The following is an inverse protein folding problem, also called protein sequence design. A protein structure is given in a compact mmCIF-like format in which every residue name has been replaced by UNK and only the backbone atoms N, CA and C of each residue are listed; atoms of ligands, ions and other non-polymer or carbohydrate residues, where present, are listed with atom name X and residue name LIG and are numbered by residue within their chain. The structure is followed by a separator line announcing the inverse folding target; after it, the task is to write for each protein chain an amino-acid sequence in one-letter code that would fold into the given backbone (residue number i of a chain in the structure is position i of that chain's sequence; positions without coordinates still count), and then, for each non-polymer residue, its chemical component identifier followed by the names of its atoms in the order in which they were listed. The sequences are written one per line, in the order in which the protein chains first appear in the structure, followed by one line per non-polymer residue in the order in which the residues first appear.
data_IF_758718220024
#
_entry.id   IF_758718220024
#
_cell.length_a   1.000
_cell.length_b   1.000
_cell.length_c   1.000
_cell.angle_alpha   90.00
_cell.angle_beta   90.00
_cell.angle_gamma   90.00
#
_symmetry.space_group_name_H-M   'P 1'
#
loop_
_entity.id
_entity.type
_entity.pdbx_description
1 polymer ?
#
# COMPACT_ATOMS: atom_id res chain seq x y z
N UNK A 1 16.03 56.19 16.66
CA UNK A 1 16.44 54.96 16.56
C UNK A 1 15.35 54.15 16.56
N UNK A 2 15.65 53.27 15.67
CA UNK A 2 14.32 52.50 15.38
C UNK A 2 14.98 51.14 15.73
N UNK A 3 14.47 50.18 16.77
CA UNK A 3 15.20 48.69 16.97
C UNK A 3 14.46 47.44 15.79
N UNK A 4 15.19 46.75 14.75
CA UNK A 4 14.98 46.38 13.71
C UNK A 4 14.56 44.97 14.46
N UNK A 5 13.68 44.38 14.22
CA UNK A 5 12.47 43.04 14.09
C UNK A 5 13.66 41.88 14.18
N UNK A 6 14.29 41.15 15.26
CA UNK A 6 15.11 39.73 14.39
C UNK A 6 13.59 39.10 13.81
N UNK A 7 14.16 38.45 12.76
CA UNK A 7 13.34 37.46 11.95
C UNK A 7 13.79 36.20 12.86
N UNK A 8 13.20 35.20 13.01
CA UNK A 8 12.85 34.22 13.86
C UNK A 8 13.07 33.28 12.71
N UNK A 9 14.25 33.52 11.86
CA UNK A 9 14.34 31.88 10.94
C UNK A 9 13.83 30.54 11.75
N UNK A 10 12.65 30.02 11.32
CA UNK A 10 12.64 28.92 11.88
C UNK A 10 13.25 27.71 10.64
N UNK A 11 14.60 27.58 11.31
CA UNK A 11 15.48 26.49 11.05
C UNK A 11 14.21 25.64 11.03
N UNK A 12 14.09 24.70 10.04
CA UNK A 12 13.28 23.54 9.36
C UNK A 12 14.12 22.71 9.63
N UNK A 13 15.19 22.17 10.94
CA UNK A 13 15.62 20.80 11.37
C UNK A 13 14.83 20.18 11.08
N UNK A 14 15.06 18.75 9.87
CA UNK A 14 14.32 17.76 9.72
C UNK A 14 15.57 16.51 10.82
N UNK A 15 14.81 16.37 11.56
CA UNK A 15 15.00 15.73 12.39
C UNK A 15 14.05 14.32 12.39
N UNK A 16 14.39 13.36 11.38
CA UNK A 16 14.20 12.32 11.01
C UNK A 16 14.91 11.40 12.80
N UNK A 17 13.76 10.84 13.46
CA UNK A 17 14.10 10.54 14.86
C UNK A 17 15.50 9.41 14.47
N UNK A 18 16.48 9.49 15.07
CA UNK A 18 17.72 8.15 14.51
C UNK A 18 17.22 6.87 14.59
N UNK A 19 16.92 6.19 13.54
CA UNK A 19 16.81 5.25 13.51
C UNK A 19 14.82 5.24 13.68
N UNK A 20 14.45 5.42 13.07
CA UNK A 20 12.79 5.15 12.83
C UNK A 20 12.28 4.41 12.28
N UNK A 21 13.45 3.89 10.97
CA UNK A 21 13.59 2.87 10.04
C UNK A 21 13.34 1.17 11.07
N UNK A 22 14.14 0.84 12.01
CA UNK A 22 14.37 0.18 13.02
C UNK A 22 13.31 -0.05 13.48
N UNK A 23 12.27 0.68 13.66
CA UNK A 23 11.32 0.80 14.57
C UNK A 23 9.89 -0.19 14.01
N UNK A 24 9.98 -0.61 13.01
CA UNK A 24 8.88 -0.83 12.17
C UNK A 24 9.42 -2.44 11.65
N UNK A 25 8.74 -3.36 11.00
CA UNK A 25 8.52 -4.41 10.14
C UNK A 25 9.62 -4.58 9.38
N UNK A 26 8.35 -3.38 8.24
CA UNK A 26 9.43 -3.72 6.79
C UNK A 26 10.58 -2.68 6.89
N UNK A 27 11.28 -3.82 5.47
CA UNK A 27 12.55 -2.64 4.37
C UNK A 27 12.98 -2.54 3.40
N UNK A 28 13.67 -2.24 2.73
CA UNK A 28 14.33 -2.30 1.19
C UNK A 28 14.18 -3.76 0.71
N UNK A 29 13.53 -4.27 -0.27
CA UNK A 29 13.63 -3.23 -1.44
C UNK A 29 12.00 -2.74 -1.15
N UNK A 30 10.94 -3.24 -0.33
CA UNK A 30 10.11 -3.15 -0.30
C UNK A 30 9.49 -1.54 0.22
N UNK A 31 10.30 -1.38 1.27
CA UNK A 31 10.39 0.29 1.84
C UNK A 31 11.28 1.10 0.64
N UNK A 32 10.70 1.79 -0.18
CA UNK A 32 11.26 2.15 -1.24
C UNK A 32 10.84 4.21 -0.97
N UNK A 33 10.35 4.56 0.23
CA UNK A 33 10.43 5.81 0.33
C UNK A 33 11.56 6.71 0.35
N UNK A 34 11.80 7.92 -0.25
CA UNK A 34 12.77 8.88 -0.01
C UNK A 34 12.50 10.19 0.87
N UNK A 35 13.02 10.86 0.66
CA UNK A 35 12.78 12.54 1.49
C UNK A 35 11.93 12.31 2.18
N UNK A 36 12.33 11.05 3.30
CA UNK A 36 11.29 10.84 4.94
C UNK A 36 12.08 12.03 5.62
N UNK A 37 10.85 12.82 6.28
CA UNK A 37 10.91 13.60 6.85
C UNK A 37 9.61 14.12 8.47
N UNK A 38 10.09 14.24 8.98
CA UNK A 38 9.18 14.81 10.31
C UNK A 38 8.41 16.17 10.35
N UNK A 39 7.23 16.27 10.06
CA UNK A 39 6.55 17.52 9.80
C UNK A 39 5.35 17.46 11.02
N UNK A 40 6.06 18.20 11.99
CA UNK A 40 5.72 18.11 13.07
C UNK A 40 5.04 17.59 13.68
N UNK A 41 3.85 16.90 13.86
CA UNK A 41 3.02 15.98 14.04
C UNK A 41 2.90 14.97 12.99
N UNK A 42 3.30 14.93 11.64
CA UNK A 42 3.18 14.27 10.52
C UNK A 42 4.24 13.53 10.08
N UNK A 43 4.03 13.09 8.99
CA UNK A 43 5.75 12.26 8.31
C UNK A 43 5.30 12.64 6.76
N UNK A 44 6.89 12.97 5.99
CA UNK A 44 6.29 13.54 4.77
C UNK A 44 7.73 12.29 3.78
N UNK A 45 6.98 12.05 2.89
CA UNK A 45 8.03 11.18 1.71
C UNK A 45 7.41 11.18 0.45
N UNK A 46 8.55 10.80 0.00
CA UNK A 46 8.14 11.16 -1.91
C UNK A 46 8.62 9.12 -2.30
N UNK A 47 7.93 9.30 -2.98
CA UNK A 47 8.21 7.69 -3.87
C UNK A 47 7.92 8.03 -5.59
N UNK A 48 8.53 7.36 -6.26
CA UNK A 48 8.22 7.18 -7.71
C UNK A 48 7.66 5.48 -7.69
N UNK A 49 7.21 4.98 -9.15
CA UNK A 49 6.49 4.10 -9.87
C UNK A 49 7.50 2.95 -10.12
N UNK A 50 7.45 2.06 -9.02
CA UNK A 50 8.44 0.56 -9.36
C UNK A 50 7.83 -0.19 -10.62
N UNK A 51 6.29 0.08 -10.16
CA UNK A 51 5.36 -1.53 -10.93
C UNK A 51 4.43 -0.65 -11.99
N UNK A 52 4.98 -1.18 -13.87
CA UNK A 52 4.33 -0.92 -14.40
C UNK A 52 3.00 -0.20 -15.02
N UNK A 53 3.13 0.24 -15.69
CA UNK A 53 1.44 0.98 -15.79
C UNK A 53 0.45 0.10 -15.98
N UNK A 54 0.47 -0.97 -16.71
CA UNK A 54 -0.34 -1.80 -17.48
C UNK A 54 -1.41 -0.82 -18.53
N UNK A 55 -2.65 -0.92 -18.38
CA UNK A 55 -4.23 0.12 -19.09
C UNK A 55 -4.38 0.56 -17.27
N UNK A 56 -4.05 0.96 -16.28
CA UNK A 56 -4.06 2.03 -15.51
C UNK A 56 -3.10 2.96 -15.39
N UNK A 57 -3.75 4.70 -16.01
CA UNK A 57 -3.41 5.55 -16.42
C UNK A 57 -2.91 6.74 -14.70
N UNK A 58 -2.13 6.66 -14.65
CA UNK A 58 -1.58 7.98 -13.59
C UNK A 58 -0.17 8.19 -13.51
N UNK A 59 0.37 8.59 -12.48
CA UNK A 59 1.98 8.79 -12.00
C UNK A 59 2.36 7.17 -11.80
N UNK A 60 1.64 6.50 -11.06
CA UNK A 60 1.85 5.40 -10.09
C UNK A 60 0.63 4.58 -10.38
N UNK A 61 0.81 3.13 -10.41
CA UNK A 61 -0.70 2.45 -9.70
C UNK A 61 -1.52 2.47 -8.85
N UNK A 62 -2.25 2.34 -8.53
CA UNK A 62 -3.52 2.50 -7.12
C UNK A 62 -2.96 1.77 -6.12
N UNK A 63 -2.23 0.38 -6.55
CA UNK A 63 -1.83 -0.48 -5.52
C UNK A 63 -0.56 -0.20 -5.07
N UNK A 64 0.50 0.56 -5.95
CA UNK A 64 1.66 0.90 -5.34
C UNK A 64 1.01 2.26 -4.63
N UNK A 65 0.61 3.00 -4.94
CA UNK A 65 0.14 3.90 -4.05
C UNK A 65 -0.37 4.06 -2.87
N UNK A 66 -1.02 2.78 -3.11
CA UNK A 66 -1.39 2.47 -1.20
C UNK A 66 -0.46 1.47 -0.69
N UNK A 67 1.21 1.20 -1.08
CA UNK A 67 2.16 0.61 -0.26
C UNK A 67 2.87 1.56 0.16
N UNK A 68 3.12 2.93 -0.50
CA UNK A 68 3.64 3.92 -0.13
C UNK A 68 2.81 4.57 1.19
N UNK A 69 1.32 5.09 0.87
CA UNK A 69 0.79 5.70 1.70
C UNK A 69 0.78 4.21 3.09
N UNK A 70 0.61 3.27 2.87
CA UNK A 70 0.71 2.56 4.22
C UNK A 70 1.77 2.23 4.83
N UNK A 71 2.96 2.51 4.34
CA UNK A 71 4.43 2.82 4.92
C UNK A 71 4.47 3.85 5.65
N UNK A 72 3.65 4.53 5.10
CA UNK A 72 4.11 6.44 5.47
C UNK A 72 3.15 6.31 6.89
N UNK A 73 1.93 5.81 6.67
CA UNK A 73 1.31 5.41 8.44
C UNK A 73 1.82 4.72 9.12
N UNK A 74 1.97 3.73 8.79
CA UNK A 74 3.43 2.93 9.70
C UNK A 74 4.47 3.32 10.48
N UNK A 75 4.91 4.62 9.43
CA UNK A 75 6.00 5.69 10.30
C UNK A 75 5.58 6.08 10.97
N UNK A 76 4.52 7.08 10.81
CA UNK A 76 4.15 7.97 11.72
C UNK A 76 3.28 7.46 12.44
N UNK A 77 2.64 6.67 12.80
CA UNK A 77 2.36 5.72 14.01
C UNK A 77 3.75 5.43 14.77
N UNK A 78 5.00 4.64 14.34
CA UNK A 78 6.06 3.82 14.96
C UNK A 78 6.73 5.19 15.78
N UNK A 79 6.44 6.38 14.85
CA UNK A 79 7.30 7.81 15.69
C UNK A 79 6.57 8.54 16.63
N UNK A 80 5.29 8.36 16.61
CA UNK A 80 4.40 8.56 17.64
C UNK A 80 4.20 7.53 18.83
N UNK A 81 5.23 6.26 19.03
CA UNK A 81 5.32 5.22 20.08
C UNK A 81 6.20 5.97 20.88
N UNK A 82 6.01 5.99 22.38
CA UNK A 82 6.38 6.42 23.41
C UNK A 82 7.78 5.84 23.91
N UNK A 83 8.34 4.58 22.73
CA UNK A 83 9.50 4.40 22.57
C UNK A 83 9.78 3.58 21.18
N UNK A 84 11.21 3.17 21.39
CA UNK A 84 12.26 2.92 20.53
C UNK A 84 11.57 1.44 20.09
N UNK A 85 11.17 0.87 20.51
CA UNK A 85 11.07 -1.24 20.21
C UNK A 85 10.40 -0.86 18.80
N UNK A 86 10.97 -2.04 17.77
CA UNK A 86 10.05 -2.43 16.70
C UNK A 86 8.92 -3.17 17.08
N UNK A 87 7.88 -2.74 16.22
CA UNK A 87 6.84 -3.33 15.73
C UNK A 87 6.46 -4.07 14.73
N UNK A 88 5.23 -4.44 14.55
CA UNK A 88 4.44 -4.81 13.35
C UNK A 88 3.46 -4.16 12.85
N UNK A 89 3.19 -3.27 12.02
CA UNK A 89 1.89 -2.86 11.62
C UNK A 89 1.75 -3.53 10.73
N UNK A 90 0.48 -4.25 10.74
CA UNK A 90 -0.62 -5.05 9.69
C UNK A 90 -1.63 -4.82 9.68
N UNK A 91 -1.48 -3.89 7.81
CA UNK A 91 -2.66 -3.32 7.36
C UNK A 91 -3.92 -4.34 7.51
N UNK A 92 -5.14 -3.78 7.82
CA UNK A 92 -6.06 -4.87 7.95
C UNK A 92 -7.26 -4.29 7.33
N UNK A 93 -7.27 -2.87 7.25
CA UNK A 93 -8.03 -2.22 6.75
C UNK A 93 -7.52 -0.83 5.76
N UNK A 94 -8.61 -0.72 4.59
CA UNK A 94 -7.74 0.76 4.00
C UNK A 94 -9.24 1.44 3.13
N UNK A 95 -9.03 2.90 3.46
CA UNK A 95 -10.17 3.30 2.42
C UNK A 95 -8.80 4.00 1.71
N UNK A 96 -9.46 4.22 0.21
CA UNK A 96 -8.63 4.70 -1.01
C UNK A 96 -9.77 5.78 -1.92
N UNK A 97 -9.17 6.78 -2.16
CA UNK A 97 -9.91 7.73 -2.99
C UNK A 97 -9.01 8.55 -3.49
N UNK A 98 -9.22 8.67 -5.05
CA UNK A 98 -8.54 9.03 -6.09
C UNK A 98 -9.03 9.83 -7.06
N UNK A 99 -8.22 10.77 -7.28
CA UNK A 99 -8.51 11.88 -7.89
C UNK A 99 -7.81 12.29 -9.70
N UNK A 100 -8.71 12.77 -10.64
CA UNK A 100 -7.99 12.76 -11.90
C UNK A 100 -6.31 13.52 -11.87
N UNK A 101 -5.00 13.41 -12.19
CA UNK A 101 -4.03 13.78 -11.81
C UNK A 101 -3.31 13.71 -13.60
N UNK A 102 -2.53 15.01 -13.84
CA UNK A 102 -2.09 14.83 -15.03
C UNK A 102 -0.47 14.71 -15.04
N UNK A 103 -0.47 14.01 -14.05
CA UNK A 103 1.63 14.13 -13.73
C UNK A 103 1.45 12.72 -14.71
N UNK A 104 2.53 12.72 -15.47
CA UNK A 104 2.91 11.78 -16.15
C UNK A 104 3.41 9.91 -15.33
N UNK A 105 2.82 9.02 -15.89
CA UNK A 105 3.51 7.75 -15.61
C UNK A 105 4.82 7.99 -14.72
N UNK A 106 5.65 7.36 -13.72
CA UNK A 106 7.07 7.49 -13.07
C UNK A 106 7.30 8.91 -12.33
N UNK A 107 6.47 9.85 -12.79
CA UNK A 107 6.32 10.87 -12.19
C UNK A 107 6.39 10.88 -10.35
N UNK A 108 6.87 11.45 -9.39
CA UNK A 108 7.37 11.50 -8.26
C UNK A 108 6.29 12.05 -7.68
N UNK A 109 5.59 10.99 -6.43
CA UNK A 109 4.39 11.44 -5.67
C UNK A 109 4.90 11.62 -4.50
N UNK A 110 4.04 12.81 -3.46
CA UNK A 110 4.79 13.17 -2.40
C UNK A 110 3.66 12.82 -1.59
N UNK A 111 4.08 11.87 -0.36
CA UNK A 111 2.67 11.37 0.58
C UNK A 111 3.05 12.37 2.16
N UNK A 112 2.15 12.45 2.56
CA UNK A 112 2.13 13.62 3.57
C UNK A 112 0.84 12.44 4.62
N UNK A 113 1.06 12.25 6.20
CA UNK A 113 0.82 11.12 6.66
C UNK A 113 0.71 11.81 8.03
N UNK A 114 -0.74 11.74 9.00
CA UNK A 114 -1.00 11.69 9.88
C UNK A 114 -1.43 10.44 10.98
N UNK A 115 -1.14 10.52 12.08
CA UNK A 115 -2.01 9.59 12.88
C UNK A 115 -3.48 10.11 13.36
N UNK A 116 -4.41 9.10 13.08
CA UNK A 116 -6.03 9.56 13.83
C UNK A 116 -5.90 8.95 15.12
N UNK A 117 -5.73 7.59 15.25
CA UNK A 117 -5.78 6.84 16.43
C UNK A 117 -4.66 6.08 16.19
N UNK A 118 -4.16 5.65 18.11
CA UNK A 118 -2.92 4.72 18.17
C UNK A 118 -3.13 4.36 19.38
N UNK A 119 -3.50 3.11 20.06
CA UNK A 119 -3.00 2.56 21.13
C UNK A 119 -1.95 1.47 21.13
N UNK A 120 -1.89 0.68 21.67
CA UNK A 120 -0.96 -0.95 22.39
C UNK A 120 -0.94 -1.86 21.56
N UNK A 121 -2.62 -1.84 20.32
CA UNK A 121 -2.67 -2.81 19.82
C UNK A 121 -3.45 -2.54 17.91
N UNK A 122 -3.60 -1.46 18.12
CA UNK A 122 -4.00 -0.75 16.91
C UNK A 122 -3.42 0.72 16.50
N UNK A 123 -3.54 1.24 15.60
CA UNK A 123 -3.18 2.58 14.83
C UNK A 123 -4.32 2.86 13.69
N UNK A 124 -4.74 4.31 13.58
CA UNK A 124 -5.35 4.28 12.48
C UNK A 124 -4.65 5.56 11.73
N UNK A 125 -3.93 5.69 10.56
CA UNK A 125 -3.20 6.76 10.00
C UNK A 125 -4.31 7.46 8.43
N UNK A 126 -3.82 8.56 8.57
CA UNK A 126 -4.94 9.12 7.34
C UNK A 126 -3.16 9.97 6.58
N UNK A 127 -3.58 9.46 5.48
CA UNK A 127 -2.25 9.92 4.22
C UNK A 127 -2.91 10.86 2.90
N UNK A 128 -2.67 11.59 2.74
CA UNK A 128 -2.32 12.24 1.46
C UNK A 128 -1.31 12.30 0.26
N UNK A 129 -1.91 11.98 -0.98
CA UNK A 129 -0.96 11.70 -2.03
C UNK A 129 -0.65 13.29 -3.05
N UNK A 130 0.11 13.78 -3.09
CA UNK A 130 0.00 14.63 -4.50
C UNK A 130 1.55 14.75 -5.38
N UNK A 131 0.79 14.92 -6.86
CA UNK A 131 1.72 14.65 -7.50
C UNK A 131 1.39 15.83 -8.52
N UNK A 132 2.65 16.58 -8.96
CA UNK A 132 3.29 17.63 -9.72
C UNK A 132 2.24 18.84 -9.15
N UNK A 133 2.63 18.86 -7.44
CA UNK A 133 1.69 19.79 -7.27
C UNK A 133 0.21 20.22 -6.70
N UNK A 134 -0.17 19.17 -7.64
CA UNK A 134 -1.98 18.64 -7.58
C UNK A 134 -2.11 17.50 -6.42
N UNK A 135 -3.26 17.55 -6.20
CA UNK A 135 -3.82 16.21 -5.30
C UNK A 135 -4.05 15.03 -6.45
N UNK A 136 -3.81 13.69 -5.75
CA UNK A 136 -3.61 12.66 -6.61
C UNK A 136 -4.50 11.59 -5.50
N UNK A 137 -4.41 11.73 -4.25
CA UNK A 137 -5.28 10.50 -3.48
C UNK A 137 -5.32 10.61 -2.34
N UNK A 138 -6.46 10.19 -1.39
CA UNK A 138 -6.54 10.10 0.30
C UNK A 138 -6.75 8.84 0.70
N UNK A 139 -5.94 8.02 1.49
CA UNK A 139 -5.97 7.12 2.34
C UNK A 139 -6.16 6.88 3.87
N UNK A 140 -7.09 6.57 4.35
CA UNK A 140 -7.40 5.93 5.41
C UNK A 140 -6.69 4.58 6.14
N UNK A 141 -5.80 3.81 6.56
CA UNK A 141 -5.55 2.83 6.65
C UNK A 141 -5.64 2.45 8.40
N UNK A 142 -6.61 1.26 8.65
CA UNK A 142 -6.40 0.65 10.09
C UNK A 142 -4.93 -0.61 10.25
N UNK A 143 -4.30 -0.48 11.01
CA UNK A 143 -3.34 -1.20 11.59
C UNK A 143 -3.51 -2.35 12.57
N UNK A 144 -3.59 -3.04 12.55
CA UNK A 144 -3.04 -4.29 13.77
C UNK A 144 -1.88 -4.04 14.02
N UNK A 145 -1.36 -3.64 15.20
CA UNK A 145 -0.26 -3.43 15.92
C UNK A 145 0.47 -5.06 16.73
N UNK A 146 1.34 -5.57 16.73
CA UNK A 146 2.08 -6.38 17.58
C UNK A 146 3.56 -6.53 17.81
N UNK A 147 3.85 -6.23 19.06
CA UNK A 147 5.08 -6.02 19.64
C UNK A 147 5.88 -7.37 19.00
N UNK A 148 7.28 -7.48 18.65
CA UNK A 148 8.20 -8.16 17.83
C UNK A 148 7.78 -9.65 18.50
N UNK A 149 8.19 -10.05 20.15
CA UNK A 149 7.45 -11.24 20.86
C UNK A 149 6.15 -11.94 20.40
N UNK A 150 5.47 -10.92 19.87
CA UNK A 150 3.99 -11.16 19.58
C UNK A 150 3.49 -12.07 18.09
N UNK A 151 4.49 -11.19 17.09
CA UNK A 151 4.63 -11.44 15.77
C UNK A 151 5.17 -13.10 15.77
N UNK A 152 6.51 -12.60 16.64
CA UNK A 152 7.30 -14.27 16.10
C UNK A 152 6.49 -15.41 17.06
N UNK A 153 5.74 -14.97 17.89
CA UNK A 153 4.38 -16.45 18.84
C UNK A 153 3.66 -16.41 17.64
N UNK A 154 3.05 -15.44 16.95
CA UNK A 154 1.64 -16.13 16.14
C UNK A 154 2.09 -16.70 14.78
N UNK A 155 3.41 -16.43 14.34
CA UNK A 155 3.84 -17.12 13.13
C UNK A 155 5.22 -18.02 13.23
N UNK A 156 5.44 -18.12 14.49
CA UNK A 156 6.51 -19.18 14.66
C UNK A 156 6.81 -20.38 13.41
N UNK A 157 5.69 -20.98 13.10
CA UNK A 157 5.90 -21.99 12.46
C UNK A 157 5.79 -21.64 10.73
N UNK A 158 6.01 -20.57 10.21
CA UNK A 158 6.28 -19.68 9.21
C UNK A 158 7.30 -18.99 8.91
N UNK A 159 8.17 -18.98 10.18
CA UNK A 159 9.82 -18.45 10.16
C UNK A 159 10.57 -19.26 9.25
N UNK A 160 11.30 -18.47 7.94
CA UNK A 160 12.29 -18.53 6.87
C UNK A 160 13.05 -17.47 6.45
N UNK A 161 14.28 -18.08 5.76
CA UNK A 161 14.97 -17.28 5.22
C UNK A 161 14.38 -16.44 4.26
N UNK A 162 14.58 -15.21 4.44
CA UNK A 162 14.27 -14.17 2.98
C UNK A 162 15.29 -13.61 2.13
N UNK A 163 14.98 -13.93 0.99
CA UNK A 163 16.50 -13.97 0.24
C UNK A 163 16.95 -12.37 -0.22
N UNK A 164 18.09 -11.98 -0.54
CA UNK A 164 18.22 -10.79 -1.26
C UNK A 164 18.04 -11.07 -2.34
N UNK A 165 16.78 -10.28 -2.81
CA UNK A 165 16.23 -10.03 -4.04
C UNK A 165 15.74 -8.80 -4.66
N UNK A 166 15.67 -8.52 -5.69
CA UNK A 166 15.10 -7.08 -6.39
C UNK A 166 13.39 -6.82 -5.83
N UNK A 167 13.30 -5.32 -5.95
CA UNK A 167 11.84 -5.28 -5.61
C UNK A 167 10.77 -6.23 -6.15
N UNK A 168 9.86 -6.68 -5.56
CA UNK A 168 8.65 -7.34 -5.62
C UNK A 168 7.83 -6.79 -7.04
N UNK A 169 7.54 -5.33 -7.02
CA UNK A 169 7.11 -4.46 -8.00
C UNK A 169 7.39 -4.39 -9.45
N UNK A 170 8.55 -4.76 -9.89
CA UNK A 170 8.91 -4.67 -11.20
C UNK A 170 8.45 -5.66 -12.15
N UNK A 171 7.47 -6.78 -11.38
CA UNK A 171 6.64 -7.37 -12.75
C UNK A 171 5.71 -8.04 -11.65
N UNK A 172 4.43 -8.46 -12.50
CA UNK A 172 3.19 -9.24 -11.86
C UNK A 172 3.78 -10.48 -11.52
N UNK A 173 3.51 -11.15 -10.36
CA UNK A 173 3.45 -12.55 -9.85
C UNK A 173 2.93 -13.59 -11.13
N UNK A 174 1.71 -13.63 -11.76
CA UNK A 174 1.61 -13.90 -13.08
C UNK A 174 0.73 -13.44 -13.87
N UNK A 175 0.61 -12.78 -15.49
CA UNK A 175 -0.17 -12.25 -15.92
C UNK A 175 -1.09 -13.45 -16.37
N UNK A 176 -0.92 -14.71 -16.58
CA UNK A 176 -1.43 -15.40 -17.50
C UNK A 176 -3.01 -15.38 -16.19
N UNK A 177 -3.84 -15.41 -16.54
CA UNK A 177 -5.56 -15.84 -16.37
C UNK A 177 -6.32 -16.38 -17.29
N UNK A 178 -7.80 -17.20 -16.86
CA UNK A 178 -8.61 -17.93 -17.34
C UNK A 178 -10.26 -17.18 -16.72
N UNK A 179 -11.16 -17.33 -17.38
CA UNK A 179 -12.39 -16.46 -17.01
C UNK A 179 -13.50 -16.04 -18.12
N UNK A 180 -14.29 -15.32 -17.45
CA UNK A 180 -15.50 -15.40 -18.44
C UNK A 180 -15.44 -13.63 -18.74
N UNK A 181 -16.40 -13.16 -19.30
CA UNK A 181 -16.63 -11.56 -19.73
C UNK A 181 -16.79 -11.02 -18.23
N UNK A 182 -17.59 -11.64 -17.36
CA UNK A 182 -17.91 -10.86 -15.91
C UNK A 182 -17.21 -11.59 -14.51
N UNK A 183 -16.21 -12.93 -15.65
CA UNK A 183 -14.90 -12.57 -14.10
C UNK A 183 -13.77 -13.42 -14.49
N UNK A 184 -12.68 -13.00 -13.94
CA UNK A 184 -11.52 -13.71 -13.45
C UNK A 184 -10.71 -14.18 -13.07
N UNK A 185 -9.69 -15.36 -13.21
CA UNK A 185 -9.18 -15.87 -11.94
C UNK A 185 -7.63 -15.87 -12.49
N UNK A 186 -6.62 -15.92 -11.27
CA UNK A 186 -5.24 -16.09 -11.91
C UNK A 186 -5.36 -16.85 -10.82
N UNK A 187 -4.38 -17.87 -10.68
CA UNK A 187 -3.62 -18.82 -10.09
C UNK A 187 -1.82 -18.95 -9.88
N UNK A 188 -0.88 -18.79 -8.71
CA UNK A 188 -0.10 -18.44 -8.48
C UNK A 188 0.04 -20.37 -7.91
N UNK A 189 0.57 -21.36 -8.10
CA UNK A 189 0.42 -22.42 -7.71
C UNK A 189 1.64 -22.58 -6.42
N UNK A 190 2.49 -21.95 -6.33
CA UNK A 190 3.73 -21.44 -4.93
C UNK A 190 4.52 -20.41 -5.31
N UNK A 191 3.39 -19.94 -3.97
CA UNK A 191 4.16 -18.11 -3.58
C UNK A 191 5.90 -18.08 -4.21
N UNK A 192 6.57 -17.46 -5.17
CA UNK A 192 7.81 -17.08 -4.73
C UNK A 192 8.29 -16.83 -3.79
N UNK A 193 9.17 -16.95 -2.69
CA UNK A 193 9.91 -15.86 -1.77
C UNK A 193 10.42 -14.68 -1.92
N UNK A 194 10.94 -14.77 -3.56
CA UNK A 194 11.25 -13.23 -3.63
C UNK A 194 10.07 -12.50 -4.02
N UNK A 195 9.06 -12.56 -3.75
CA UNK A 195 7.78 -11.77 -3.81
C UNK A 195 7.60 -11.48 -2.70
N UNK A 196 8.25 -11.64 -1.61
CA UNK A 196 7.95 -11.33 -0.02
C UNK A 196 9.13 -10.60 0.61
N UNK A 197 10.10 -10.13 -0.15
CA UNK A 197 11.15 -9.57 -0.03
C UNK A 197 11.17 -8.29 0.65
N UNK A 198 11.94 -7.89 1.84
CA UNK A 198 11.69 -6.70 2.75
C UNK A 198 10.26 -6.08 3.08
N UNK A 199 9.23 -7.40 3.65
CA UNK A 199 7.53 -6.93 4.15
C UNK A 199 8.48 -7.14 5.26
N UNK A 200 8.29 -8.85 5.69
CA UNK A 200 8.91 -9.24 7.09
C UNK A 200 9.91 -10.33 6.83
N UNK A 201 11.29 -9.59 7.58
CA UNK A 201 12.25 -10.64 7.30
C UNK A 201 12.41 -11.77 8.40
N UNK A 202 13.06 -12.79 7.48
CA UNK A 202 12.49 -13.61 8.35
C UNK A 202 11.64 -14.59 8.30
N UNK A 203 9.95 -13.87 7.63
CA UNK A 203 8.89 -14.11 7.52
C UNK A 203 7.98 -14.26 6.43
N UNK A 204 8.48 -14.71 5.47
CA UNK A 204 7.98 -14.53 4.13
C UNK A 204 6.65 -14.46 3.73
N UNK A 205 5.99 -13.02 3.99
CA UNK A 205 4.44 -13.39 3.91
C UNK A 205 4.65 -12.00 2.93
N UNK A 206 3.57 -12.31 1.75
CA UNK A 206 3.26 -11.59 0.75
C UNK A 206 2.95 -10.07 1.21
N UNK A 207 3.37 -9.11 0.43
CA UNK A 207 3.11 -7.70 0.72
C UNK A 207 1.76 -7.90 0.08
N UNK A 208 0.28 -7.45 1.37
CA UNK A 208 -0.92 -6.68 0.82
C UNK A 208 -1.28 -6.00 -0.45
N UNK A 209 0.05 -5.05 -0.38
CA UNK A 209 -0.21 -4.29 -1.69
C UNK A 209 0.54 -4.88 -2.84
N UNK A 210 1.16 -6.38 -2.88
CA UNK A 210 1.29 -7.02 -3.84
C UNK A 210 0.21 -7.90 -4.68
N UNK A 211 -0.37 -8.44 -3.46
CA UNK A 211 -1.87 -9.21 -3.55
C UNK A 211 -2.47 -7.95 -4.29
N UNK A 212 -2.94 -6.81 -3.71
CA UNK A 212 -3.55 -5.94 -4.20
C UNK A 212 -3.68 -5.09 -5.72
N UNK A 213 -1.90 -5.19 -6.12
CA UNK A 213 -1.75 -5.61 -7.35
C UNK A 213 -1.99 -6.18 -8.25
N UNK A 214 -1.71 -7.48 -8.00
CA UNK A 214 -2.45 -8.86 -8.68
C UNK A 214 -4.14 -8.55 -9.17
N UNK A 215 -4.91 -7.95 -8.28
CA UNK A 215 -6.47 -8.19 -8.07
C UNK A 215 -6.51 -6.56 -9.00
N UNK A 216 -5.72 -5.35 -8.61
CA UNK A 216 -6.23 -4.27 -9.75
C UNK A 216 -5.58 -4.67 -11.49
N UNK A 217 -4.39 -5.33 -11.19
CA UNK A 217 -4.08 -5.70 -12.71
C UNK A 217 -5.43 -6.75 -12.97
N UNK A 218 -5.72 -7.75 -12.65
CA UNK A 218 -6.98 -8.70 -13.14
C UNK A 218 -8.45 -7.77 -13.14
N UNK A 219 -8.70 -7.13 -12.28
CA UNK A 219 -9.95 -6.20 -12.96
C UNK A 219 -9.39 -5.36 -13.83
N UNK A 220 -8.72 -4.41 -14.38
CA UNK A 220 -8.32 -4.23 -15.51
C UNK A 220 -8.26 -4.62 -16.61
N UNK A 221 -7.97 -5.99 -16.68
CA UNK A 221 -8.15 -7.19 -17.62
C UNK A 221 -9.52 -7.52 -18.04
N UNK A 222 -10.58 -7.61 -16.70
CA UNK A 222 -12.12 -7.78 -17.33
C UNK A 222 -12.52 -6.26 -17.76
N UNK A 223 -11.86 -5.13 -17.14
CA UNK A 223 -12.56 -3.99 -17.66
C UNK A 223 -12.06 -3.47 -18.84
N UNK A 224 -10.77 -4.17 -19.41
CA UNK A 224 -10.34 -4.00 -21.27
C UNK A 224 -10.54 -2.81 -22.00
N UNK A 225 -10.20 -1.62 -21.48
CA UNK A 225 -9.98 -0.54 -21.79
C UNK A 225 -9.28 0.44 -20.54
N UNK A 226 -8.55 1.32 -21.56
CA UNK A 226 -7.73 2.09 -20.44
C UNK A 226 -8.43 2.82 -19.27
N UNK A 227 -8.24 3.44 -17.83
CA UNK A 227 -9.06 3.21 -17.13
C UNK A 227 -8.12 4.19 -15.80
N UNK A 228 -8.63 4.87 -14.62
CA UNK A 228 -8.46 5.27 -13.81
C UNK A 228 -9.28 4.51 -12.77
N UNK A 229 -8.69 4.04 -11.20
CA UNK A 229 -8.90 4.16 -10.16
C UNK A 229 -9.77 5.27 -9.00
N UNK A 230 -10.96 4.98 -9.14
CA UNK A 230 -11.19 6.20 -8.47
C UNK A 230 -11.71 5.88 -6.98
N UNK A 231 -12.11 4.68 -6.68
CA UNK A 231 -11.94 4.15 -5.20
C UNK A 231 -11.75 2.98 -5.32
N UNK A 232 -10.90 2.55 -4.02
CA UNK A 232 -10.62 1.44 -3.51
C UNK A 232 -11.12 0.75 -1.93
N UNK A 233 -11.34 -0.21 -1.60
CA UNK A 233 -11.87 -0.34 -0.34
C UNK A 233 -11.39 -1.78 -0.23
N UNK A 234 -10.40 -1.89 1.06
CA UNK A 234 -9.36 -3.11 0.96
C UNK A 234 -9.49 -3.65 2.44
N UNK A 235 -9.26 -5.21 2.52
CA UNK A 235 -9.61 -6.06 4.22
C UNK A 235 -8.96 -7.07 4.03
N UNK A 236 -7.89 -6.57 4.59
CA UNK A 236 -7.02 -8.12 4.54
C UNK A 236 -7.04 -8.51 5.79
N UNK A 237 -7.72 -9.92 6.07
CA UNK A 237 -8.06 -10.54 6.92
C UNK A 237 -7.13 -11.78 7.41
N UNK A 238 -5.65 -12.04 6.30
CA UNK A 238 -4.60 -12.72 6.98
C UNK A 238 -3.87 -12.38 5.85
N UNK A 239 -2.68 -13.80 5.82
CA UNK A 239 -1.07 -13.66 5.17
C UNK A 239 -1.10 -14.35 4.48
N UNK A 240 -0.83 -14.27 3.00
CA UNK A 240 0.10 -15.46 2.44
C UNK A 240 1.79 -15.54 2.29
N UNK A 241 1.87 -16.99 2.37
CA UNK A 241 3.33 -17.33 2.69
C UNK A 241 3.90 -17.93 1.78
N UNK A 242 5.23 -17.58 1.58
CA UNK A 242 5.78 -18.48 0.36
C UNK A 242 6.06 -19.64 0.28
N UNK A 243 5.42 -20.33 -1.05
CA UNK A 243 4.98 -21.84 -1.16
C UNK A 243 3.67 -22.10 -1.12
N UNK A 244 3.34 -21.28 -0.27
CA UNK A 244 1.68 -21.43 -0.35
C UNK A 244 1.08 -21.18 -1.95
N UNK A 245 -0.15 -21.52 -2.63
CA UNK A 245 -1.21 -21.45 -3.74
C UNK A 245 -1.53 -20.38 -3.40
N UNK A 246 -1.80 -19.36 -3.96
CA UNK A 246 -1.99 -17.92 -3.92
C UNK A 246 -3.18 -18.36 -5.25
N UNK A 247 -5.12 -17.31 -4.91
CA UNK A 247 -5.35 -17.64 -6.10
C UNK A 247 -6.42 -15.83 -6.06
N UNK A 248 -6.37 -15.70 -6.93
CA UNK A 248 -7.17 -14.17 -6.76
C UNK A 248 -8.13 -14.38 -7.85
N UNK A 249 -9.75 -13.62 -7.39
CA UNK A 249 -10.32 -13.60 -8.20
C UNK A 249 -11.06 -12.12 -8.64
N UNK A 250 -11.41 -11.88 -9.41
CA UNK A 250 -12.30 -10.54 -9.80
C UNK A 250 -13.34 -10.97 -10.43
N UNK A 251 -14.21 -10.45 -10.10
CA UNK A 251 -15.85 -10.23 -10.62
C UNK A 251 -16.42 -8.83 -10.98
N UNK A 252 -16.93 -8.80 -12.01
CA UNK A 252 -18.15 -7.43 -12.24
C UNK A 252 -19.00 -7.35 -10.72
N UNK A 253 -19.01 -5.74 -10.15
CA UNK A 253 -20.28 -6.28 -9.71
C UNK A 253 -21.23 -4.96 -9.42
N UNK A 254 -21.43 -4.54 -10.44
CA UNK A 254 -22.03 -3.79 -11.04
C UNK A 254 -21.46 -2.38 -11.41
N UNK A 255 -22.23 -1.12 -11.31
CA UNK A 255 -21.43 0.60 -11.45
C UNK A 255 -21.82 1.18 -10.26
N UNK A 256 -20.98 2.29 -10.13
CA UNK A 256 -20.77 3.64 -8.68
C UNK A 256 -22.39 3.76 -8.58
N UNK A 257 -22.71 3.80 -7.35
CA UNK A 257 -24.12 4.17 -6.91
C UNK A 257 -23.66 5.66 -6.12
N UNK A 258 -22.72 5.95 -6.04
CA UNK A 258 -22.34 7.47 -4.87
C UNK A 258 -21.80 8.47 -5.93
N UNK A 259 -22.20 9.74 -5.51
CA UNK A 259 -21.80 10.60 -6.25
C UNK A 259 -20.08 10.59 -6.38
N UNK A 260 -19.25 10.03 -5.85
CA UNK A 260 -18.27 9.59 -5.76
C UNK A 260 -17.70 8.84 -6.59
N UNK A 261 -18.36 7.94 -6.95
CA UNK A 261 -18.20 6.61 -7.95
C UNK A 261 -19.24 6.86 -9.18
N UNK A 262 -19.50 7.53 -9.29
CA UNK A 262 -20.80 7.86 -10.21
C UNK A 262 -19.73 7.81 -11.83
N UNK A 263 -20.29 7.50 -12.94
CA UNK A 263 -19.97 6.73 -14.25
C UNK A 263 -18.65 5.75 -13.88
N UNK A 264 -18.12 5.13 -13.16
CA UNK A 264 -17.66 4.09 -12.77
C UNK A 264 -17.68 2.64 -12.58
N UNK A 265 -16.74 1.66 -13.13
CA UNK A 265 -17.87 -0.11 -13.05
C UNK A 265 -17.08 0.00 -11.68
N UNK A 266 -17.48 -1.13 -10.61
CA UNK A 266 -17.75 -1.53 -9.51
C UNK A 266 -17.14 -3.21 -10.09
N UNK A 267 -15.97 -3.56 -9.16
CA UNK A 267 -15.46 -4.91 -9.01
C UNK A 267 -15.21 -5.23 -7.58
N UNK A 268 -15.87 -6.92 -7.59
CA UNK A 268 -15.32 -7.11 -6.16
C UNK A 268 -14.35 -8.10 -6.55
N UNK A 269 -13.17 -8.05 -5.75
CA UNK A 269 -11.94 -8.91 -5.51
C UNK A 269 -11.52 -9.54 -4.57
N UNK A 270 -11.21 -11.22 -4.66
CA UNK A 270 -11.02 -12.04 -3.68
C UNK A 270 -9.45 -12.49 -3.74
N UNK A 271 -9.12 -12.61 -2.75
CA UNK A 271 -7.41 -13.27 -2.69
C UNK A 271 -7.57 -14.76 -1.79
N UNK A 272 -7.07 -15.94 -1.92
CA UNK A 272 -7.44 -17.24 -1.53
C UNK A 272 -5.92 -17.69 -1.34
N UNK A 273 -5.31 -18.12 -0.35
CA UNK A 273 -3.92 -18.82 0.23
C UNK A 273 -4.83 -20.35 0.44
N UNK A 274 -4.61 -21.39 -0.63
CA UNK A 274 -5.38 -22.48 -0.50
C UNK A 274 -6.92 -22.20 -0.20
N UNK A 275 -7.56 -22.52 0.66
CA UNK A 275 -8.87 -22.41 1.09
C UNK A 275 -9.31 -21.90 2.12
N UNK A 276 -8.19 -20.90 2.68
CA UNK A 276 -8.22 -19.44 2.95
C UNK A 276 -8.63 -18.40 2.68
N UNK A 277 -9.91 -17.14 2.61
CA UNK A 277 -9.74 -16.00 2.45
C UNK A 277 -8.50 -15.12 3.09
N UNK A 278 -8.22 -14.57 2.43
CA UNK A 278 -6.97 -14.11 2.80
C UNK A 278 -6.61 -12.10 2.84
N UNK A 279 -7.77 -12.07 1.90
CA UNK A 279 -8.05 -10.44 1.68
C UNK A 279 -9.14 -10.43 0.46
N UNK A 280 -9.95 -9.56 0.53
CA UNK A 280 -10.67 -8.81 -0.01
C UNK A 280 -11.41 -7.36 -0.65
N UNK A 281 -10.93 -6.97 -1.64
CA UNK A 281 -11.20 -5.46 -2.52
C UNK A 281 -12.35 -5.69 -3.21
N UNK A 282 -12.94 -4.00 -3.02
CA UNK A 282 -13.93 -3.36 -3.88
C UNK A 282 -13.05 -2.30 -4.56
N UNK A 283 -13.28 -2.32 -5.79
CA UNK A 283 -12.34 -1.37 -7.10
C UNK A 283 -13.79 -0.63 -7.90
N UNK A 284 -13.49 0.60 -7.68
CA UNK A 284 -13.91 1.44 -8.71
C UNK A 284 -13.39 2.15 -10.08
N UNK A 285 -13.08 1.75 -10.81
CA UNK A 285 -12.78 2.03 -12.43
C UNK A 285 -13.73 2.83 -13.20
N UNK A 286 -13.06 3.99 -13.54
CA UNK A 286 -13.73 4.75 -14.73
C UNK A 286 -12.71 4.50 -15.81
N UNK A 287 -13.72 4.66 -17.30
CA UNK A 287 -12.78 4.47 -18.34
C UNK A 287 -12.03 5.41 -18.73
N UNK A 288 -11.40 5.77 -19.57
CA UNK A 288 -10.70 6.99 -20.39
C UNK A 288 -10.18 6.39 -21.66
N UNK A 289 -10.82 7.79 -22.18
CA UNK A 289 -10.95 7.77 -24.04
C UNK A 289 -9.31 8.27 -24.45
#
# INVERSE_FOLDING_TARGET
MIPRTRHIESSTTSVVAPNLLERVGVRPPYLALTDIDMAGLGLRATAAAESPSYSELGPMPAAELGRHAAIVGLLTAAARQGDDRRRYYLARRAECRYVPNDAPYGAPVRFNGRVLDLDKRGARAAITATANGAPLASFEVDYAVLTDSAFERLFRTRGKPTPRAPSPYGSLLTASWHGTMDMAEQVVESLPVGACVGHFDGYPALPVAVLMGQLSYLAGCLHGVPYRVVRGEVEASDLVWAGERAVFRVARDGDGATQETLGSRRYRCEAWAGDRSVAAMSLWLESVD
#
